data_IF_439685952429
#
_entry.id   IF_439685952429
#
_cell.length_a   1.000
_cell.length_b   1.000
_cell.length_c   1.000
_cell.angle_alpha   90.00
_cell.angle_beta   90.00
_cell.angle_gamma   90.00
#
_symmetry.space_group_name_H-M   'P 1'
#
loop_
_entity.id
_entity.type
_entity.pdbx_description
1 polymer ?
#
# COMPACT_ATOMS: atom_id res chain seq x y z
N UNK A 1 4.29 18.93 -21.08
CA UNK A 1 4.20 19.68 -19.86
C UNK A 1 5.41 18.77 -18.68
N UNK A 2 6.46 18.87 -17.91
CA UNK A 2 6.84 18.16 -17.33
C UNK A 2 6.19 17.50 -16.03
N UNK A 3 6.11 16.40 -15.97
CA UNK A 3 5.49 15.53 -14.84
C UNK A 3 5.61 15.78 -13.12
N UNK A 4 5.48 16.17 -12.70
CA UNK A 4 4.71 16.49 -11.00
C UNK A 4 4.55 15.41 -10.31
N UNK A 5 6.01 15.59 -9.36
CA UNK A 5 5.84 14.32 -8.41
C UNK A 5 5.79 15.09 -6.54
N UNK A 6 4.25 15.06 -6.12
CA UNK A 6 5.00 15.33 -4.49
C UNK A 6 5.09 15.24 -3.88
N UNK A 7 6.00 15.03 -2.99
CA UNK A 7 6.43 14.71 -2.02
C UNK A 7 6.42 15.07 -0.96
N UNK A 8 5.68 14.15 -0.04
CA UNK A 8 5.33 14.14 1.71
C UNK A 8 5.90 13.33 2.32
N UNK A 9 7.13 13.89 2.89
CA UNK A 9 7.91 12.69 3.14
C UNK A 9 7.59 12.09 5.33
N UNK A 10 6.19 13.03 5.70
CA UNK A 10 5.93 12.61 6.91
C UNK A 10 6.82 12.17 8.24
N UNK A 11 6.18 11.22 9.02
CA UNK A 11 6.62 11.54 10.47
C UNK A 11 7.49 10.15 10.40
N UNK A 12 8.50 10.74 11.86
CA UNK A 12 9.00 9.65 12.18
C UNK A 12 10.04 8.95 11.46
N UNK A 13 10.19 7.76 11.06
CA UNK A 13 11.88 7.45 9.57
C UNK A 13 10.79 7.88 8.53
N UNK A 14 10.30 8.55 8.24
CA UNK A 14 9.53 8.97 6.75
C UNK A 14 10.58 9.74 6.01
N UNK A 15 11.13 10.64 6.50
CA UNK A 15 12.04 11.57 5.88
C UNK A 15 13.12 10.99 5.44
N UNK A 16 13.60 9.68 6.23
CA UNK A 16 15.01 9.10 5.95
C UNK A 16 14.90 8.33 5.18
N UNK A 17 13.87 7.25 4.95
CA UNK A 17 13.31 6.09 3.68
C UNK A 17 12.90 6.67 2.62
N UNK A 18 12.78 8.58 2.37
CA UNK A 18 11.72 9.31 1.12
C UNK A 18 13.42 9.64 0.39
N UNK A 19 14.15 10.32 1.63
CA UNK A 19 16.15 10.52 0.62
C UNK A 19 16.06 9.57 0.15
N UNK A 20 16.08 8.18 0.45
CA UNK A 20 16.72 7.06 -0.05
C UNK A 20 16.31 7.11 -1.87
N UNK A 21 14.61 6.58 -1.30
CA UNK A 21 13.22 6.81 -2.44
C UNK A 21 13.67 7.74 -3.71
N UNK A 22 14.10 9.63 -3.14
CA UNK A 22 14.39 10.13 -4.47
C UNK A 22 15.62 10.69 -4.85
N UNK A 23 16.91 9.60 -3.55
CA UNK A 23 18.09 9.17 -4.13
C UNK A 23 17.77 8.47 -5.81
N UNK A 24 16.97 7.41 -5.48
CA UNK A 24 16.76 6.23 -6.86
C UNK A 24 15.79 7.01 -7.74
N UNK A 25 14.83 7.54 -7.72
CA UNK A 25 13.93 8.27 -8.65
C UNK A 25 14.53 8.99 -9.75
N UNK A 26 15.52 10.19 -9.02
CA UNK A 26 16.73 11.21 -8.98
C UNK A 26 17.29 10.24 -10.81
N UNK A 27 18.37 9.03 -9.73
CA UNK A 27 18.61 8.19 -10.96
C UNK A 27 18.14 7.74 -12.34
N UNK A 28 17.20 7.68 -12.03
CA UNK A 28 16.17 6.47 -12.89
C UNK A 28 15.60 7.63 -13.85
N UNK A 29 15.21 8.59 -13.59
CA UNK A 29 14.58 9.57 -14.13
C UNK A 29 15.79 10.28 -15.23
N UNK A 30 16.99 10.55 -14.30
CA UNK A 30 18.32 11.10 -15.68
C UNK A 30 18.49 9.86 -16.26
N UNK A 31 18.59 8.90 -16.16
CA UNK A 31 19.16 7.48 -16.63
C UNK A 31 17.94 7.35 -18.02
N UNK A 32 16.41 7.54 -18.24
CA UNK A 32 15.39 7.26 -19.08
C UNK A 32 15.62 8.48 -19.62
N UNK A 33 15.30 9.63 -18.78
CA UNK A 33 15.08 11.51 -19.32
C UNK A 33 13.91 11.48 -19.12
N UNK A 34 12.84 11.12 -17.77
CA UNK A 34 11.87 11.28 -18.17
C UNK A 34 11.47 12.40 -17.58
N UNK A 35 12.16 13.41 -17.04
CA UNK A 35 12.14 15.14 -17.03
C UNK A 35 10.96 15.03 -15.77
N UNK A 36 10.93 14.10 -15.11
CA UNK A 36 10.01 14.53 -13.64
C UNK A 36 10.51 16.51 -12.59
N UNK A 37 9.31 16.89 -12.03
CA UNK A 37 9.14 17.98 -11.41
C UNK A 37 9.43 17.26 -9.88
N UNK A 38 10.02 17.33 -8.92
CA UNK A 38 9.32 17.33 -7.60
C UNK A 38 8.97 18.16 -6.41
N UNK A 39 8.44 18.05 -6.04
CA UNK A 39 8.00 19.60 -5.27
C UNK A 39 7.39 19.11 -3.54
N UNK A 40 7.78 19.25 -2.62
CA UNK A 40 8.01 19.05 -1.20
C UNK A 40 6.97 19.47 -0.61
N UNK A 41 6.34 19.46 0.45
CA UNK A 41 5.30 19.89 1.85
C UNK A 41 4.82 18.42 2.43
N UNK A 42 4.16 18.64 3.45
CA UNK A 42 4.58 18.38 4.96
C UNK A 42 2.62 17.58 4.94
N UNK A 43 2.59 16.44 5.44
CA UNK A 43 1.73 15.05 5.85
C UNK A 43 1.69 15.00 7.52
N UNK A 44 0.72 14.91 8.06
CA UNK A 44 0.59 14.43 9.45
C UNK A 44 1.35 15.04 10.76
N UNK A 45 1.69 14.42 11.42
CA UNK A 45 2.27 15.43 12.51
C UNK A 45 3.51 16.43 11.97
N UNK A 46 4.01 16.17 11.11
CA UNK A 46 5.21 17.36 10.83
C UNK A 46 3.95 18.98 10.19
N UNK A 47 2.99 18.74 9.32
CA UNK A 47 1.82 18.96 9.08
C UNK A 47 1.39 20.13 10.53
N UNK A 48 1.02 19.05 11.27
CA UNK A 48 0.33 19.17 12.64
C UNK A 48 1.39 20.49 13.17
N UNK A 49 2.61 20.04 13.16
CA UNK A 49 3.47 20.87 13.83
C UNK A 49 3.61 22.17 13.21
N UNK A 50 3.74 22.27 12.09
CA UNK A 50 3.71 23.09 11.20
C UNK A 50 2.88 24.20 10.63
N UNK A 51 1.88 24.00 10.52
CA UNK A 51 0.60 24.02 10.09
C UNK A 51 -0.49 24.22 11.05
N UNK A 52 -0.60 23.76 12.21
CA UNK A 52 -1.71 23.80 13.03
C UNK A 52 -2.73 22.44 12.87
N UNK A 53 -2.40 21.82 11.48
CA UNK A 53 -3.43 20.82 11.10
C UNK A 53 -2.83 19.51 10.10
N UNK A 54 -2.94 18.28 10.56
CA UNK A 54 -2.66 16.95 9.81
C UNK A 54 -2.34 16.90 7.76
N UNK A 55 -3.29 17.81 7.47
CA UNK A 55 -3.17 18.49 6.49
C UNK A 55 -3.68 20.29 6.15
N UNK A 56 -2.81 20.67 5.66
CA UNK A 56 -2.97 21.95 5.23
C UNK A 56 -3.56 22.14 3.87
N UNK A 57 -4.79 23.05 3.69
CA UNK A 57 -4.81 23.13 2.16
C UNK A 57 -4.45 23.14 1.31
N UNK A 58 -3.21 23.92 1.12
CA UNK A 58 -2.40 24.24 0.30
C UNK A 58 -1.91 22.82 0.08
N UNK A 59 -1.69 22.38 0.63
CA UNK A 59 -0.68 20.87 0.46
C UNK A 59 -1.78 20.41 0.15
N UNK A 60 -3.32 20.41 0.41
CA UNK A 60 -3.87 19.46 -0.79
C UNK A 60 -4.31 19.83 -2.20
N UNK A 61 -3.98 21.31 -2.26
CA UNK A 61 -4.10 22.07 -3.74
C UNK A 61 -3.22 21.60 -4.38
N UNK A 62 -1.75 21.39 -3.31
CA UNK A 62 -0.63 20.33 -4.38
C UNK A 62 -1.13 19.33 -4.72
N UNK A 63 -1.68 18.33 -3.96
CA UNK A 63 -1.91 16.94 -4.11
C UNK A 63 -2.64 16.99 -5.43
N UNK A 64 -3.65 17.66 -5.63
CA UNK A 64 -4.52 17.86 -6.24
C UNK A 64 -3.80 18.42 -7.97
N UNK A 65 -2.78 18.69 -7.70
CA UNK A 65 -1.71 19.72 -8.76
C UNK A 65 -1.25 18.64 -9.34
N UNK A 66 -0.60 17.94 -8.08
CA UNK A 66 0.22 16.82 -9.02
C UNK A 66 0.16 15.75 -9.91
N UNK A 67 0.95 14.62 -10.66
CA UNK A 67 0.13 13.88 -11.37
C UNK A 67 0.42 12.59 -10.42
N UNK A 68 1.36 12.26 -9.45
CA UNK A 68 1.35 11.87 -8.43
C UNK A 68 2.14 11.96 -7.08
N UNK A 69 1.87 11.57 -6.10
CA UNK A 69 2.39 11.74 -4.62
C UNK A 69 2.81 10.13 -4.22
N UNK A 70 4.08 10.69 -3.47
CA UNK A 70 5.22 9.85 -3.10
C UNK A 70 4.95 10.33 -1.30
N UNK A 71 4.98 9.30 -0.11
CA UNK A 71 4.47 9.43 0.93
C UNK A 71 5.19 8.24 1.88
N UNK A 72 5.99 9.04 3.12
CA UNK A 72 6.80 8.24 3.58
C UNK A 72 6.26 7.46 4.53
N UNK A 73 5.87 7.69 5.68
CA UNK A 73 5.08 7.48 6.74
C UNK A 73 4.02 8.34 7.70
N UNK A 74 3.37 8.25 8.77
CA UNK A 74 2.37 8.87 9.14
C UNK A 74 1.96 8.96 10.58
N UNK A 75 1.76 9.56 11.82
CA UNK A 75 1.73 9.16 12.81
C UNK A 75 3.12 8.92 13.81
N UNK A 76 2.89 9.37 14.89
CA UNK A 76 3.68 9.05 16.26
C UNK A 76 3.28 9.10 17.55
N UNK A 77 3.67 8.99 18.58
CA UNK A 77 2.97 9.06 19.98
C UNK A 77 3.04 11.00 20.68
N UNK A 78 4.09 11.42 20.17
CA UNK A 78 3.78 12.74 20.26
C UNK A 78 1.93 13.28 20.07
N UNK A 79 1.35 12.39 19.49
CA UNK A 79 -0.20 12.93 18.46
C UNK A 79 -0.61 12.67 18.68
N UNK A 80 -0.78 11.15 20.28
CA UNK A 80 -1.73 10.43 20.55
C UNK A 80 -2.43 11.30 21.43
N UNK A 81 -2.21 12.07 22.22
CA UNK A 81 -3.11 13.12 23.16
C UNK A 81 -4.05 13.94 22.44
N UNK A 82 -3.82 14.48 21.45
CA UNK A 82 -4.28 15.64 20.58
C UNK A 82 -5.94 15.07 20.30
N UNK A 83 -6.63 16.20 19.68
CA UNK A 83 -7.93 16.17 19.61
C UNK A 83 -7.95 14.74 18.34
N UNK A 84 -8.82 13.62 18.18
CA UNK A 84 -8.84 12.95 17.44
C UNK A 84 -9.10 12.79 16.17
N UNK A 85 -9.80 14.22 15.72
CA UNK A 85 -9.64 14.76 14.43
C UNK A 85 -8.62 15.86 13.46
N UNK A 86 -7.53 15.73 14.81
CA UNK A 86 -5.94 16.80 14.01
C UNK A 86 -5.54 15.72 14.16
N UNK A 87 -5.38 14.36 14.41
CA UNK A 87 -4.57 13.30 14.52
C UNK A 87 -3.77 12.99 13.01
N UNK A 88 -2.77 12.86 13.16
CA UNK A 88 -2.09 12.44 11.67
C UNK A 88 -2.22 11.80 10.76
N UNK A 89 -2.79 10.70 11.16
CA UNK A 89 -3.95 9.58 10.20
C UNK A 89 -4.84 10.55 9.66
N UNK A 90 -5.33 11.56 10.49
CA UNK A 90 -6.84 12.20 9.52
C UNK A 90 -5.90 12.82 7.91
N UNK A 91 -5.25 13.25 8.29
CA UNK A 91 -4.36 13.86 6.80
C UNK A 91 -4.50 12.90 5.75
N UNK A 92 -3.66 11.92 5.73
CA UNK A 92 -3.94 10.58 5.21
C UNK A 92 -5.14 10.03 4.63
N UNK A 93 -6.41 10.21 5.54
CA UNK A 93 -8.09 9.51 4.95
C UNK A 93 -8.06 10.89 4.26
N UNK A 94 -8.38 11.87 4.73
CA UNK A 94 -8.50 12.99 3.98
C UNK A 94 -7.96 13.63 2.48
N UNK A 95 -6.72 13.05 2.08
CA UNK A 95 -5.94 12.48 0.54
C UNK A 95 -6.96 11.79 -0.10
N UNK A 96 -6.94 10.40 0.86
CA UNK A 96 -7.61 9.33 -0.21
C UNK A 96 -8.71 9.44 -0.12
N UNK A 97 -9.89 9.93 0.26
CA UNK A 97 -10.79 10.24 -0.12
C UNK A 97 -10.99 11.57 -0.97
N UNK A 98 -10.54 12.84 -1.13
CA UNK A 98 -9.74 13.61 -1.54
C UNK A 98 -10.10 13.70 -3.17
N UNK A 99 -9.18 12.65 -3.28
CA UNK A 99 -8.93 12.28 -4.85
C UNK A 99 -9.37 11.02 -4.98
N UNK A 100 -10.26 10.24 -4.44
CA UNK A 100 -10.80 9.25 -5.09
C UNK A 100 -10.24 8.16 -5.18
N UNK A 101 -9.59 7.64 -4.55
CA UNK A 101 -8.37 6.90 -4.44
C UNK A 101 -8.71 5.29 -3.95
N UNK A 102 -9.62 4.56 -4.46
CA UNK A 102 -10.47 3.85 -3.97
C UNK A 102 -9.94 2.49 -3.77
N UNK A 103 -9.08 2.26 -4.94
CA UNK A 103 -8.10 1.00 -5.23
C UNK A 103 -6.79 0.83 -4.30
N UNK A 104 -7.06 0.33 -3.38
CA UNK A 104 -5.15 0.03 -3.64
C UNK A 104 -4.77 -1.57 -3.16
N UNK A 105 -3.44 -1.44 -4.09
CA UNK A 105 -2.85 -2.01 -4.29
C UNK A 105 -1.67 -2.66 -3.38
N UNK A 106 -1.29 -3.32 -2.56
CA UNK A 106 -0.76 -4.49 -2.05
C UNK A 106 -0.08 -5.33 -2.19
N UNK A 107 1.09 -5.53 -3.39
CA UNK A 107 2.18 -6.69 -3.68
C UNK A 107 2.28 -7.45 -2.44
N UNK A 108 2.20 -8.90 -1.89
CA UNK A 108 2.99 -9.66 -1.29
C UNK A 108 4.11 -10.49 -2.16
N UNK A 109 5.43 -10.12 -2.29
CA UNK A 109 6.31 -10.49 -3.08
C UNK A 109 7.39 -11.23 -1.91
N UNK A 110 8.06 -12.30 -2.01
CA UNK A 110 8.76 -13.00 -0.99
C UNK A 110 10.09 -12.92 -2.23
N UNK A 111 11.19 -12.33 -2.46
CA UNK A 111 12.35 -12.21 -2.75
C UNK A 111 12.80 -13.56 -2.15
N UNK A 112 13.58 -14.56 -3.00
CA UNK A 112 14.17 -15.78 -2.48
C UNK A 112 15.42 -15.61 -1.53
N UNK A 113 15.78 -14.56 -1.75
CA UNK A 113 16.85 -14.66 -0.64
C UNK A 113 16.30 -14.03 0.95
N UNK A 114 15.18 -13.73 0.86
CA UNK A 114 14.23 -13.37 2.27
C UNK A 114 13.44 -14.42 2.77
N UNK A 115 14.07 -16.02 1.89
CA UNK A 115 12.72 -16.90 2.82
C UNK A 115 12.83 -17.37 3.66
N UNK A 116 13.95 -17.23 4.45
CA UNK A 116 14.53 -17.20 5.50
C UNK A 116 14.26 -16.48 6.93
N UNK A 117 13.51 -15.44 6.10
CA UNK A 117 12.72 -14.33 7.46
C UNK A 117 11.40 -14.71 7.72
N UNK A 118 10.63 -16.17 6.61
CA UNK A 118 9.55 -15.91 6.87
C UNK A 118 9.19 -16.76 8.23
N UNK A 119 8.18 -17.05 8.90
CA UNK A 119 7.74 -17.62 9.96
C UNK A 119 7.39 -19.12 9.17
N UNK A 120 6.87 -19.30 7.98
CA UNK A 120 6.22 -20.71 7.26
C UNK A 120 7.51 -21.04 6.62
N UNK A 121 7.53 -22.62 6.56
CA UNK A 121 8.66 -23.35 6.06
C UNK A 121 8.78 -22.76 4.39
N UNK A 122 10.14 -22.61 4.08
CA UNK A 122 10.16 -21.79 2.51
C UNK A 122 9.68 -22.59 1.26
N UNK A 123 9.35 -23.76 1.62
CA UNK A 123 8.71 -24.68 0.33
C UNK A 123 7.72 -24.30 0.31
N UNK A 124 6.87 -23.57 1.51
CA UNK A 124 5.41 -22.70 1.13
C UNK A 124 5.46 -21.50 0.84
N UNK A 125 6.20 -20.53 0.72
CA UNK A 125 6.52 -19.30 0.74
C UNK A 125 7.29 -18.43 -0.68
N UNK A 126 8.71 -19.49 -0.58
CA UNK A 126 9.82 -19.45 -1.56
C UNK A 126 8.77 -19.28 -2.62
N UNK A 127 9.21 -17.90 -3.58
CA UNK A 127 8.33 -17.51 -4.69
C UNK A 127 6.90 -17.08 -4.56
N UNK A 128 6.40 -16.79 -3.27
CA UNK A 128 5.72 -15.94 -2.66
C UNK A 128 5.20 -14.83 -4.22
N UNK A 129 4.09 -14.48 -4.77
CA UNK A 129 3.68 -13.21 -5.42
C UNK A 129 2.21 -13.38 -5.92
N UNK A 130 1.89 -12.11 -5.09
CA UNK A 130 -0.13 -12.55 -5.13
C UNK A 130 -0.08 -10.63 -5.07
N UNK A 131 -0.93 -10.61 -5.18
CA UNK A 131 -1.43 -9.02 -5.13
C UNK A 131 -2.50 -8.72 -4.56
N UNK A 132 -3.18 -7.99 -3.38
CA UNK A 132 -4.02 -7.59 -2.65
C UNK A 132 -4.45 -6.33 -3.45
N UNK A 133 -5.77 -6.34 -4.09
CA UNK A 133 -6.55 -5.19 -4.36
C UNK A 133 -7.73 -4.59 -3.13
N UNK A 134 -7.57 -3.87 -2.72
CA UNK A 134 -8.38 -3.20 -1.85
C UNK A 134 -9.72 -2.54 -1.68
N UNK A 135 -10.54 -2.09 -1.67
CA UNK A 135 -11.59 -1.05 -1.88
C UNK A 135 -10.75 0.06 -0.60
N UNK A 136 -10.93 1.23 -0.77
CA UNK A 136 -9.68 1.75 0.15
C UNK A 136 -11.08 3.16 0.66
N UNK A 137 -12.41 3.56 -0.21
CA UNK A 137 -12.81 4.85 0.35
C UNK A 137 -14.36 4.42 0.65
N UNK A 138 -14.64 3.38 0.88
CA UNK A 138 -15.74 2.95 1.37
C UNK A 138 -15.60 2.13 2.28
N UNK A 139 -17.25 1.69 2.35
CA UNK A 139 -17.16 0.24 3.68
C UNK A 139 -17.21 0.39 4.61
N UNK A 140 -17.57 -0.25 5.97
CA UNK A 140 -17.63 -0.24 7.14
C UNK A 140 -16.73 0.95 7.74
N UNK A 141 -15.43 1.35 7.46
CA UNK A 141 -14.65 2.82 7.83
C UNK A 141 -15.22 3.95 7.59
N UNK A 142 -16.22 4.41 6.78
CA UNK A 142 -16.83 5.32 6.19
C UNK A 142 -18.30 5.29 6.13
N UNK A 143 -18.86 4.34 6.50
CA UNK A 143 -20.70 3.70 6.65
C UNK A 143 -20.68 4.98 7.60
N UNK A 144 -22.08 5.44 7.41
CA UNK A 144 -23.46 5.59 8.42
C UNK A 144 -24.60 5.25 8.54
N UNK A 145 -25.33 5.48 9.79
CA UNK A 145 -24.90 6.12 11.06
C UNK A 145 -23.59 5.11 11.67
N UNK A 146 -22.82 5.85 12.66
CA UNK A 146 -21.92 5.01 13.30
C UNK A 146 -21.53 6.09 14.57
N UNK A 147 -21.06 5.40 15.75
CA UNK A 147 -20.97 5.74 17.00
C UNK A 147 -21.55 4.93 18.28
N UNK A 148 -21.35 5.81 19.06
CA UNK A 148 -22.40 4.82 20.38
C UNK A 148 -23.63 5.54 21.09
N UNK A 149 -24.70 4.67 21.38
CA UNK A 149 -25.36 5.52 22.10
C UNK A 149 -26.03 4.76 23.30
N UNK A 150 -26.35 5.47 24.53
CA UNK A 150 -27.54 5.13 25.17
C UNK A 150 -28.78 4.41 25.44
N UNK A 151 -29.37 3.25 25.55
CA UNK A 151 -30.89 2.48 24.83
C UNK A 151 -31.24 3.53 26.03
N UNK A 152 -33.13 2.89 25.54
CA UNK A 152 -33.72 3.25 26.85
C UNK A 152 -33.76 2.54 28.03
N UNK A 153 -33.30 1.73 28.27
CA UNK A 153 -33.02 0.63 29.00
C UNK A 153 -31.50 1.10 30.30
N UNK A 154 -30.77 2.26 29.90
CA UNK A 154 -29.90 2.47 29.92
C UNK A 154 -28.31 2.17 29.64
N UNK A 155 -28.69 0.85 28.93
CA UNK A 155 -27.31 0.34 28.22
C UNK A 155 -26.44 1.38 27.29
N UNK A 156 -24.96 0.76 27.06
CA UNK A 156 -24.66 1.29 25.70
C UNK A 156 -24.71 0.37 24.84
N UNK A 157 -24.94 0.78 23.54
CA UNK A 157 -24.56 0.41 22.46
C UNK A 157 -23.97 0.87 21.69
N UNK A 158 -22.67 0.25 20.83
CA UNK A 158 -22.13 0.39 19.73
C UNK A 158 -22.53 0.48 18.40
N UNK A 159 -22.45 0.49 17.18
CA UNK A 159 -23.01 0.79 16.31
C UNK A 159 -21.98 1.16 14.85
N UNK A 160 -22.01 0.63 13.68
CA UNK A 160 -21.21 0.83 12.48
C UNK A 160 -21.78 0.58 11.62
N UNK A 161 -22.09 0.82 10.09
CA UNK A 161 -22.35 -0.06 9.19
C UNK A 161 -21.98 -0.11 7.91
N UNK A 162 -22.04 -0.73 7.08
CA UNK A 162 -21.09 -1.89 6.03
C UNK A 162 -21.95 -0.92 4.83
N UNK A 163 -21.71 0.03 4.16
CA UNK A 163 -22.82 0.50 3.15
C UNK A 163 -21.34 0.24 1.88
N UNK A 164 -21.90 -0.51 0.61
CA UNK A 164 -21.45 -0.18 -0.99
C UNK A 164 -23.05 -0.08 -1.73
N UNK A 165 -22.36 0.85 -2.55
CA UNK A 165 -23.31 1.01 -4.00
C UNK A 165 -22.81 0.31 -4.87
N UNK A 166 -23.33 -0.33 -5.89
CA UNK A 166 -22.95 -0.97 -6.85
C UNK A 166 -21.88 -0.37 -7.68
N UNK A 167 -21.94 0.65 -7.90
CA UNK A 167 -20.96 1.31 -8.40
C UNK A 167 -19.84 1.61 -8.11
N UNK A 168 -19.93 1.73 -6.60
CA UNK A 168 -18.50 1.30 -5.24
C UNK A 168 -17.71 -0.02 -5.72
N UNK A 169 -18.77 -0.82 -5.86
CA UNK A 169 -18.11 -2.06 -6.23
C UNK A 169 -17.66 -2.58 -7.62
N UNK A 170 -18.55 -1.64 -8.80
CA UNK A 170 -18.16 -2.09 -9.92
C UNK A 170 -16.83 -1.57 -10.38
N UNK A 171 -16.62 -0.32 -9.92
CA UNK A 171 -14.68 0.27 -10.20
C UNK A 171 -13.89 -0.73 -9.65
N UNK A 172 -13.81 -0.89 -8.54
CA UNK A 172 -12.80 -2.03 -7.84
C UNK A 172 -12.74 -3.59 -8.44
N UNK A 173 -14.08 -3.73 -8.63
CA UNK A 173 -13.82 -4.72 -9.73
C UNK A 173 -13.12 -4.85 -10.85
N UNK A 174 -13.68 -4.08 -11.37
CA UNK A 174 -12.71 -3.82 -13.04
C UNK A 174 -11.60 -3.39 -12.73
N UNK A 175 -10.91 -2.25 -11.92
CA UNK A 175 -9.34 -2.40 -11.11
C UNK A 175 -8.78 -3.50 -11.22
N UNK A 176 -9.44 -4.62 -10.26
CA UNK A 176 -9.04 -6.38 -10.49
C UNK A 176 -9.02 -7.04 -11.13
N UNK A 177 -10.00 -6.87 -12.54
CA UNK A 177 -9.70 -7.40 -13.44
C UNK A 177 -8.95 -6.89 -14.12
N UNK A 178 -8.51 -5.71 -14.56
CA UNK A 178 -7.35 -5.42 -15.31
C UNK A 178 -5.99 -5.37 -14.61
N UNK A 179 -6.18 -5.48 -13.44
CA UNK A 179 -4.62 -5.87 -12.75
C UNK A 179 -4.33 -7.83 -12.88
N UNK A 180 -5.49 -8.35 -13.20
CA UNK A 180 -5.08 -9.92 -13.53
C UNK A 180 -5.14 -10.33 -14.58
N UNK A 181 -5.10 -9.27 -15.89
CA UNK A 181 -4.79 -9.09 -16.92
C UNK A 181 -3.24 -8.55 -17.10
N UNK A 182 -2.78 -7.84 -16.32
CA UNK A 182 -1.86 -7.80 -16.35
C UNK A 182 -0.53 -8.86 -15.83
N UNK A 183 -1.09 -9.68 -15.21
CA UNK A 183 -0.28 -10.89 -14.53
C UNK A 183 -0.70 -12.65 -14.71
N UNK A 184 -0.99 -12.94 -13.61
CA UNK A 184 -1.49 -14.31 -14.32
C UNK A 184 -2.77 -14.82 -14.51
N UNK A 185 -3.62 -13.42 -14.46
CA UNK A 185 -4.81 -14.17 -15.05
C UNK A 185 -5.78 -14.72 -14.68
N UNK A 186 -5.71 -14.60 -13.13
CA UNK A 186 -6.90 -14.62 -12.34
C UNK A 186 -7.53 -14.30 -10.72
N UNK A 187 -8.44 -14.26 -10.64
CA UNK A 187 -8.99 -13.27 -9.91
C UNK A 187 -10.22 -13.81 -8.90
N UNK A 188 -9.31 -14.01 -7.74
CA UNK A 188 -10.16 -14.35 -6.84
C UNK A 188 -10.79 -13.22 -6.01
N UNK A 189 -12.43 -12.95 -5.85
CA UNK A 189 -13.04 -12.37 -5.18
C UNK A 189 -12.98 -12.90 -3.74
N UNK A 190 -12.97 -12.13 -3.07
CA UNK A 190 -13.34 -12.14 -1.48
C UNK A 190 -14.07 -11.49 -0.49
N UNK A 191 -15.45 -12.49 0.21
CA UNK A 191 -16.31 -12.13 0.35
C UNK A 191 -16.76 -12.59 1.61
N UNK A 192 -18.15 -12.47 2.20
CA UNK A 192 -18.64 -13.19 3.65
C UNK A 192 -20.03 -13.19 2.75
N UNK A 193 -20.34 -13.45 1.67
CA UNK A 193 -21.40 -13.97 1.19
C UNK A 193 -23.23 -14.35 1.85
N UNK A 194 -22.18 -15.68 2.99
CA UNK A 194 -23.20 -16.56 3.05
C UNK A 194 -23.94 -15.64 4.61
N UNK A 195 -23.51 -14.17 4.90
CA UNK A 195 -23.86 -14.09 6.36
C UNK A 195 -24.07 -12.26 6.00
N UNK A 196 -23.37 -11.70 5.20
CA UNK A 196 -23.54 -10.08 4.64
C UNK A 196 -24.73 -9.60 3.12
N UNK A 197 -25.32 -8.88 3.76
CA UNK A 197 -26.03 -8.47 2.55
C UNK A 197 -25.13 -7.76 1.61
N UNK A 198 -24.32 -7.37 2.31
CA UNK A 198 -23.51 -6.14 1.34
C UNK A 198 -22.21 -7.15 0.54
N UNK A 199 -22.18 -8.18 1.13
CA UNK A 199 -21.58 -9.00 0.33
C UNK A 199 -21.98 -10.20 -0.70
N UNK A 200 -23.26 -10.13 -0.25
CA UNK A 200 -24.38 -10.59 -1.81
C UNK A 200 -24.29 -9.40 -2.68
N UNK A 201 -24.17 -8.43 -2.61
CA UNK A 201 -24.20 -7.35 -3.47
C UNK A 201 -22.75 -7.76 -4.53
N UNK A 202 -21.69 -7.32 -3.61
CA UNK A 202 -20.63 -7.69 -3.83
C UNK A 202 -19.96 -8.35 -5.01
N UNK A 203 -20.78 -10.06 -4.22
CA UNK A 203 -20.71 -10.84 -5.62
C UNK A 203 -21.00 -10.74 -6.07
N UNK A 204 -22.50 -10.38 -6.70
CA UNK A 204 -23.45 -10.56 -7.87
C UNK A 204 -22.61 -9.24 -8.79
N UNK A 205 -22.16 -8.35 -8.46
CA UNK A 205 -21.73 -7.15 -9.10
C UNK A 205 -20.51 -7.52 -9.54
N UNK A 206 -19.56 -8.34 -9.01
CA UNK A 206 -18.02 -8.67 -9.64
C UNK A 206 -18.52 -9.77 -10.56
N UNK A 207 -19.40 -10.78 -10.09
CA UNK A 207 -19.53 -11.75 -11.18
C UNK A 207 -20.60 -11.18 -12.37
N UNK A 208 -21.19 -10.00 -12.22
CA UNK A 208 -21.71 -9.27 -13.74
C UNK A 208 -20.45 -8.61 -14.44
N UNK A 209 -19.97 -7.93 -13.79
CA UNK A 209 -18.58 -7.26 -14.39
C UNK A 209 -17.44 -8.40 -15.03
N UNK A 210 -17.25 -9.63 -14.53
CA UNK A 210 -16.37 -10.85 -15.06
C UNK A 210 -16.95 -11.46 -16.93
N UNK A 211 -18.49 -10.55 -16.69
CA UNK A 211 -19.06 -10.85 -18.38
C UNK A 211 -17.76 -10.14 -19.17
N UNK A 212 -17.73 -8.85 -19.15
CA UNK A 212 -16.48 -8.15 -19.89
C UNK A 212 -15.12 -8.79 -19.78
N UNK A 213 -14.77 -9.55 -19.09
CA UNK A 213 -13.65 -10.01 -18.76
C UNK A 213 -13.31 -11.71 -18.97
N UNK A 214 -13.26 -12.12 -20.42
CA UNK A 214 -13.65 -13.44 -20.70
C UNK A 214 -12.33 -14.30 -20.31
N UNK A 215 -11.27 -13.32 -20.48
CA UNK A 215 -9.91 -14.08 -20.46
C UNK A 215 -9.24 -14.13 -19.43
N UNK A 216 -9.93 -13.70 -17.85
CA UNK A 216 -9.44 -13.90 -16.57
C UNK A 216 -10.27 -14.96 -16.08
N UNK A 217 -10.05 -15.79 -15.01
CA UNK A 217 -10.49 -17.11 -14.93
C UNK A 217 -10.70 -16.34 -13.18
N UNK A 218 -11.59 -15.91 -13.19
CA UNK A 218 -12.33 -15.61 -11.77
C UNK A 218 -12.93 -16.50 -10.66
N UNK A 219 -12.55 -16.80 -9.46
CA UNK A 219 -12.72 -17.43 -8.08
C UNK A 219 -13.34 -17.14 -7.41
N UNK A 220 -14.44 -17.35 -6.20
CA UNK A 220 -15.18 -16.79 -5.07
C UNK A 220 -14.29 -17.35 -3.94
N UNK A 221 -14.13 -16.87 -3.03
CA UNK A 221 -13.79 -17.16 -1.69
C UNK A 221 -14.06 -16.49 -0.43
N UNK A 222 -14.95 -17.12 0.72
CA UNK A 222 -15.03 -16.98 1.96
C UNK A 222 -13.67 -16.24 2.70
N UNK A 223 -14.06 -14.98 3.07
CA UNK A 223 -13.08 -14.56 3.98
C UNK A 223 -11.47 -15.04 5.16
N UNK A 224 -12.83 -15.84 6.01
CA UNK A 224 -12.35 -16.89 6.40
C UNK A 224 -11.64 -18.00 6.24
N UNK A 225 -11.99 -18.69 4.56
CA UNK A 225 -11.12 -19.50 4.11
C UNK A 225 -10.09 -18.81 3.43
N UNK A 226 -10.20 -17.65 2.85
CA UNK A 226 -9.35 -17.10 2.63
C UNK A 226 -7.95 -16.74 3.53
N UNK A 227 -8.14 -15.96 4.59
CA UNK A 227 -7.05 -16.27 5.60
C UNK A 227 -6.36 -17.60 5.99
N UNK A 228 -7.66 -18.90 6.02
CA UNK A 228 -6.91 -19.88 6.05
C UNK A 228 -5.78 -20.30 4.83
N UNK A 229 -6.24 -20.11 3.59
CA UNK A 229 -6.06 -20.60 2.37
C UNK A 229 -4.29 -19.29 2.14
N UNK A 230 -4.21 -18.28 2.71
CA UNK A 230 -2.73 -17.63 2.60
C UNK A 230 -1.69 -18.01 3.74
N UNK A 231 -2.17 -19.24 5.02
CA UNK A 231 -1.14 -19.21 5.03
C UNK A 231 -1.09 -21.17 4.64
N UNK A 232 -1.75 -21.78 4.45
CA UNK A 232 -2.13 -23.11 4.24
C UNK A 232 -1.25 -23.35 2.62
N UNK A 233 -1.50 -22.93 1.41
CA UNK A 233 -1.09 -22.52 0.00
C UNK A 233 -1.28 -21.14 -0.69
N UNK A 234 -0.63 -19.95 -0.40
CA UNK A 234 -0.49 -18.99 -0.76
C UNK A 234 0.03 -18.39 -2.03
N UNK A 235 0.40 -19.89 -2.56
CA UNK A 235 1.30 -19.59 -4.08
C UNK A 235 -0.18 -19.42 -4.67
N UNK A 236 -1.38 -19.86 -4.01
CA UNK A 236 -2.34 -20.61 -5.65
C UNK A 236 -3.19 -18.71 -6.12
N UNK A 237 -2.87 -17.84 -5.07
CA UNK A 237 -3.47 -16.41 -5.44
C UNK A 237 -2.37 -15.71 -6.49
N UNK A 238 -3.39 -15.24 -7.62
CA UNK A 238 -2.76 -14.19 -8.60
C UNK A 238 -3.11 -12.61 -8.03
N UNK A 239 -4.48 -12.10 -8.21
CA UNK A 239 -4.65 -11.08 -7.41
C UNK A 239 -6.47 -11.44 -6.70
N UNK A 240 -6.16 -11.24 -5.41
CA UNK A 240 -7.42 -10.83 -5.09
C UNK A 240 -7.91 -9.65 -4.95
N UNK A 241 -9.01 -9.81 -4.96
CA UNK A 241 -9.69 -8.57 -4.80
C UNK A 241 -10.81 -8.49 -3.73
N UNK A 242 -11.34 -7.70 -2.75
CA UNK A 242 -12.11 -7.61 -1.73
C UNK A 242 -11.89 -6.25 -1.66
N UNK A 243 -13.09 -6.13 -0.30
CA UNK A 243 -13.39 -4.99 0.63
C UNK A 243 -12.51 -4.08 1.73
N UNK A 244 -13.02 -2.91 1.92
CA UNK A 244 -12.07 -2.21 2.77
C UNK A 244 -11.53 -3.18 3.97
N UNK A 245 -12.46 -3.65 4.75
CA UNK A 245 -12.44 -4.48 5.84
C UNK A 245 -11.30 -5.43 5.84
N UNK A 246 -11.71 -6.53 4.86
CA UNK A 246 -11.24 -7.75 4.44
C UNK A 246 -9.96 -7.09 3.97
N UNK A 247 -10.07 -6.33 3.08
CA UNK A 247 -8.61 -6.19 2.86
C UNK A 247 -7.41 -5.97 3.14
N UNK A 248 -7.92 -5.07 4.63
CA UNK A 248 -6.81 -4.75 5.75
C UNK A 248 -6.63 -5.89 6.40
N UNK A 249 -7.22 -6.38 6.85
CA UNK A 249 -6.52 -8.07 7.56
C UNK A 249 -6.10 -9.14 6.60
N UNK A 250 -6.31 -9.48 5.81
CA UNK A 250 -6.06 -9.91 4.65
C UNK A 250 -4.81 -9.51 4.26
N UNK A 251 -4.18 -8.28 3.94
CA UNK A 251 -3.17 -7.60 3.05
C UNK A 251 -1.83 -7.58 4.20
N UNK A 252 -2.39 -7.17 5.77
CA UNK A 252 -1.78 -7.60 7.01
C UNK A 252 -1.08 -9.27 7.14
N UNK A 253 -2.26 -9.34 6.75
CA UNK A 253 -1.39 -11.33 6.74
C UNK A 253 -0.91 -11.50 5.74
N UNK A 254 -1.21 -11.35 4.60
CA UNK A 254 -0.07 -11.51 3.20
C UNK A 254 1.30 -10.80 3.26
N UNK A 255 0.81 -9.60 4.13
CA UNK A 255 2.55 -9.00 4.17
C UNK A 255 2.93 -9.44 5.35
N UNK A 256 2.90 -10.40 6.28
CA UNK A 256 3.43 -11.19 7.33
C UNK A 256 3.54 -12.70 6.99
N UNK A 257 3.33 -13.16 5.68
CA UNK A 257 3.92 -14.34 4.76
C UNK A 257 5.44 -14.12 4.52
N UNK A 258 5.94 -13.03 4.17
CA UNK A 258 6.90 -12.76 3.55
C UNK A 258 8.18 -12.71 4.06
N UNK A 259 7.54 -12.42 5.80
CA UNK A 259 8.95 -12.20 6.92
C UNK A 259 9.31 -10.55 7.20
N UNK A 260 8.89 -10.09 6.19
CA UNK A 260 9.33 -8.51 6.54
C UNK A 260 8.02 -7.51 5.94
N UNK A 261 7.45 -5.96 6.62
CA UNK A 261 6.91 -5.76 6.26
C UNK A 261 7.33 -4.49 5.58
N UNK A 262 8.98 -4.23 5.87
CA UNK A 262 10.15 -3.43 5.68
C UNK A 262 10.18 -3.52 3.71
N UNK A 263 9.54 -4.42 3.46
CA UNK A 263 9.97 -4.74 1.67
C UNK A 263 8.89 -4.64 1.06
N UNK A 264 7.44 -4.05 1.69
CA UNK A 264 6.32 -3.88 1.22
C UNK A 264 5.77 -2.58 0.66
N UNK A 265 5.73 -2.48 -0.56
CA UNK A 265 5.49 -0.98 -1.44
C UNK A 265 3.70 -1.20 -0.98
N UNK A 266 3.21 -0.21 -1.28
CA UNK A 266 1.64 0.04 -1.77
C UNK A 266 1.36 1.35 -2.95
N UNK A 267 0.53 1.08 -3.58
CA UNK A 267 -0.65 2.00 -4.23
C UNK A 267 -2.05 2.39 -4.03
N UNK A 268 -2.60 3.49 -3.93
CA UNK A 268 -3.38 3.85 -4.12
C UNK A 268 -4.00 4.63 -4.97
N UNK A 269 -4.54 4.55 -5.84
CA UNK A 269 -4.89 4.85 -7.11
C UNK A 269 -6.20 5.63 -7.13
N UNK A 270 -6.41 6.12 -8.31
CA UNK A 270 -8.24 6.77 -9.07
C UNK A 270 -8.53 6.16 -10.03
N UNK A 271 -9.51 6.54 -10.27
CA UNK A 271 -10.47 5.89 -11.59
C UNK A 271 -9.07 5.94 -12.83
N UNK A 272 -8.40 7.07 -13.04
CA UNK A 272 -7.32 7.48 -13.96
C UNK A 272 -5.89 7.20 -14.08
N UNK A 273 -5.55 6.52 -13.12
CA UNK A 273 -4.19 6.17 -12.70
C UNK A 273 -3.71 7.12 -12.30
N UNK A 274 -4.44 8.30 -11.93
CA UNK A 274 -3.40 8.78 -10.87
C UNK A 274 -3.31 8.41 -9.65
N UNK A 275 -2.03 7.88 -8.60
CA UNK A 275 -1.86 7.49 -7.21
C UNK A 275 -1.26 8.26 -6.30
N UNK A 276 -1.47 7.62 -5.19
CA UNK A 276 -0.22 7.78 -3.87
C UNK A 276 0.70 6.71 -3.59
N UNK A 277 1.43 6.29 -3.60
CA UNK A 277 2.33 5.57 -3.14
C UNK A 277 3.15 5.31 -2.17
N UNK A 278 3.12 4.74 -1.22
CA UNK A 278 3.57 4.16 0.24
C UNK A 278 3.67 3.46 0.51
N UNK A 279 5.02 3.29 1.74
CA UNK A 279 5.20 1.77 1.82
C UNK A 279 4.17 1.33 2.66
N UNK A 280 3.74 -0.04 3.32
CA UNK A 280 3.19 -0.81 4.06
C UNK A 280 3.43 -0.48 5.58
N UNK A 281 4.69 0.11 5.74
CA UNK A 281 5.17 -0.34 7.13
C UNK A 281 4.77 1.25 7.95
N UNK A 282 4.61 1.50 9.33
CA UNK A 282 4.57 2.69 10.01
C UNK A 282 5.74 3.21 9.90
N UNK A 283 5.35 4.64 10.90
CA UNK A 283 6.71 5.46 10.96
C UNK A 283 7.64 5.17 12.13
N UNK A 284 7.70 3.55 12.47
CA UNK A 284 8.69 3.26 13.27
C UNK A 284 9.31 4.99 14.07
N UNK A 285 8.58 5.00 15.10
CA UNK A 285 9.15 6.70 15.84
C UNK A 285 10.22 5.98 16.69
N UNK A 286 10.22 4.53 17.28
CA UNK A 286 11.37 4.12 18.24
C UNK A 286 12.85 3.98 17.51
N UNK A 287 12.61 3.81 15.77
CA UNK A 287 14.12 4.03 15.60
C UNK A 287 14.30 5.26 14.40
N UNK A 288 13.19 6.22 14.55
CA UNK A 288 13.52 7.23 14.17
C UNK A 288 14.66 8.30 13.86
N UNK A 289 15.32 8.68 12.95
CA UNK A 289 16.93 9.12 13.14
C UNK A 289 18.00 8.43 13.75
N UNK A 290 17.71 7.27 13.68
CA UNK A 290 18.97 6.20 13.76
C UNK A 290 19.53 5.37 12.45
N UNK A 291 19.22 6.01 11.75
CA UNK A 291 19.42 5.70 10.40
C UNK A 291 19.88 3.88 9.85
N UNK A 292 18.64 3.02 10.55
CA UNK A 292 18.52 1.82 10.78
C UNK A 292 17.18 1.86 9.57
N UNK A 293 16.42 2.21 9.76
CA UNK A 293 14.83 2.16 9.00
C UNK A 293 15.40 1.35 7.31
N UNK A 294 14.60 0.34 7.03
CA UNK A 294 14.39 -0.03 5.43
C UNK A 294 14.17 0.68 4.79
N UNK A 295 14.87 1.33 3.38
CA UNK A 295 14.14 1.82 2.06
C UNK A 295 13.87 1.26 1.22
N UNK A 296 13.88 0.04 0.77
CA UNK A 296 13.39 -0.51 0.13
C UNK A 296 11.94 -0.93 -0.19
N UNK A 297 11.11 -1.17 0.39
CA UNK A 297 9.23 -0.48 0.19
C UNK A 297 9.48 0.68 -0.09
N UNK A 298 10.06 1.71 0.22
CA UNK A 298 9.31 3.32 -0.20
C UNK A 298 10.31 3.26 -1.57
N UNK A 299 11.72 2.66 -2.23
CA UNK A 299 11.95 2.61 -3.32
C UNK A 299 11.24 1.77 -4.14
N UNK A 300 10.57 0.77 -3.63
CA UNK A 300 9.44 -0.22 -4.77
C UNK A 300 8.49 0.41 -5.34
N UNK A 301 7.81 1.54 -3.82
CA UNK A 301 7.00 2.26 -4.24
C UNK A 301 6.76 3.06 -5.32
N UNK A 302 8.68 3.98 -5.73
CA UNK A 302 8.97 4.32 -6.39
C UNK A 302 8.17 3.44 -7.77
N UNK A 303 9.10 2.23 -7.83
CA UNK A 303 8.84 1.62 -8.60
C UNK A 303 7.48 1.25 -9.25
N UNK A 304 6.38 1.62 -7.98
CA UNK A 304 4.86 1.25 -8.38
C UNK A 304 4.54 2.42 -9.19
N UNK A 305 5.26 3.69 -8.87
CA UNK A 305 4.33 4.72 -9.23
C UNK A 305 4.58 4.92 -10.91
N UNK A 306 6.28 4.62 -11.06
CA UNK A 306 6.36 4.21 -12.76
C UNK A 306 5.39 3.55 -13.60
N UNK A 307 5.26 2.54 -12.49
CA UNK A 307 4.75 1.21 -13.67
C UNK A 307 3.47 1.84 -14.15
N UNK A 308 2.47 2.08 -12.55
CA UNK A 308 1.08 2.60 -12.90
C UNK A 308 0.61 3.74 -12.91
N UNK A 309 1.10 4.88 -12.71
CA UNK A 309 0.87 6.27 -12.84
C UNK A 309 1.25 6.94 -14.32
N UNK A 310 2.62 6.55 -14.61
CA UNK A 310 3.19 7.29 -15.52
C UNK A 310 3.57 5.80 -16.60
N UNK A 311 3.47 4.62 -16.78
CA UNK A 311 3.23 3.50 -17.43
C UNK A 311 4.99 3.76 -17.86
N UNK A 312 5.75 3.86 -17.15
CA UNK A 312 7.17 3.84 -17.83
C UNK A 312 7.76 2.26 -17.11
N UNK A 313 6.80 0.90 -17.53
CA UNK A 313 7.64 -0.25 -16.93
C UNK A 313 8.91 -0.76 -17.07
N UNK A 314 9.65 -0.10 -17.96
CA UNK A 314 11.10 -0.47 -18.15
C UNK A 314 12.14 0.51 -17.02
N UNK A 315 11.39 1.35 -16.61
CA UNK A 315 12.08 2.18 -15.26
C UNK A 315 11.58 1.53 -14.02
N UNK A 316 10.32 1.38 -13.77
CA UNK A 316 9.81 0.19 -12.89
C UNK A 316 10.89 -0.73 -12.71
N UNK A 317 11.06 -1.67 -14.04
CA UNK A 317 11.33 -2.76 -13.77
C UNK A 317 13.23 -2.98 -13.29
N UNK A 318 13.57 -1.83 -13.93
CA UNK A 318 15.06 -1.74 -13.25
C UNK A 318 15.28 -0.94 -11.47
N UNK A 319 14.53 -0.73 -10.94
CA UNK A 319 14.56 -0.69 -9.90
C UNK A 319 14.25 -2.05 -9.01
N UNK A 320 13.18 -2.71 -9.13
CA UNK A 320 13.22 -3.97 -8.98
C UNK A 320 14.10 -4.97 -8.98
N UNK A 321 14.58 -5.02 -10.40
CA UNK A 321 16.56 -5.73 -10.64
C UNK A 321 17.27 -5.06 -9.97
N UNK A 322 17.03 -3.71 -10.00
CA UNK A 322 18.12 -3.33 -8.82
C UNK A 322 18.39 -3.64 -6.96
N UNK A 323 16.96 -3.67 -6.50
CA UNK A 323 16.84 -4.35 -5.12
C UNK A 323 17.08 -5.74 -5.46
N UNK A 324 16.61 -6.77 -6.20
CA UNK A 324 17.17 -7.97 -6.03
C UNK A 324 18.56 -8.32 -6.12
N UNK A 325 18.99 -7.48 -7.12
CA UNK A 325 20.96 -7.35 -7.23
C UNK A 325 21.35 -7.02 -5.83
N UNK A 326 20.67 -5.96 -5.04
CA UNK A 326 21.22 -5.43 -3.66
C UNK A 326 20.92 -6.87 -2.99
N UNK A 327 20.16 -7.23 -2.80
CA UNK A 327 19.72 -8.41 -1.61
C UNK A 327 20.60 -9.43 -2.17
N UNK A 328 21.07 -9.66 -3.60
CA UNK A 328 21.63 -10.73 -3.78
C UNK A 328 23.33 -10.58 -3.35
N UNK A 329 23.94 -9.82 -3.45
CA UNK A 329 25.34 -9.09 -2.59
C UNK A 329 25.16 -9.63 -1.33
N UNK A 330 23.95 -9.76 -0.30
CA UNK A 330 23.85 -9.97 0.83
C UNK A 330 23.33 -9.27 1.93
N UNK A 331 23.68 -7.91 1.70
CA UNK A 331 22.93 -6.47 2.38
C UNK A 331 21.63 -6.21 2.75
N UNK A 332 21.39 -5.98 3.99
CA UNK A 332 20.38 -6.47 4.97
C UNK A 332 20.49 -4.92 5.95
N UNK A 333 19.22 -4.06 5.87
CA UNK A 333 18.64 -3.29 6.95
C UNK A 333 18.47 -4.40 7.79
N UNK A 334 18.22 -3.35 8.98
CA UNK A 334 18.25 -4.16 10.57
C UNK A 334 16.74 -5.22 11.21
N UNK A 335 16.34 -5.01 10.14
CA UNK A 335 14.51 -5.88 9.72
C UNK A 335 14.77 -7.26 9.44
N UNK A 336 15.91 -7.23 7.95
CA UNK A 336 15.67 -8.16 7.00
C UNK A 336 17.08 -9.19 7.61
N UNK A 337 17.86 -8.30 8.26
CA UNK A 337 19.38 -9.17 8.55
C UNK A 337 19.71 -10.49 9.20
N UNK A 338 19.95 -11.46 8.63
CA UNK A 338 20.12 -12.63 9.12
C UNK A 338 21.80 -13.00 9.27
N UNK A 339 22.25 -14.20 10.03
CA UNK A 339 23.30 -15.11 9.93
C UNK A 339 23.74 -14.94 8.81
N UNK A 340 25.40 -14.77 8.55
CA UNK A 340 25.67 -14.76 7.09
C UNK A 340 25.52 -13.76 5.92
N UNK A 341 24.82 -12.82 6.29
CA UNK A 341 24.49 -11.60 5.77
C UNK A 341 25.36 -10.16 5.86
N UNK A 342 25.72 -9.26 5.45
CA UNK A 342 26.01 -7.92 5.93
C UNK A 342 24.85 -7.23 6.00
N UNK A 343 24.90 -6.92 7.57
CA UNK A 343 24.08 -5.88 8.43
C UNK A 343 24.94 -4.56 7.43
N UNK A 344 23.15 -3.24 7.28
CA UNK A 344 23.82 -1.79 6.67
C UNK A 344 22.74 -1.09 7.52
N UNK A 345 22.96 -0.05 7.05
CA UNK A 345 22.08 1.29 7.13
C UNK A 345 21.13 1.73 6.36
N UNK A 346 20.09 2.73 6.72
CA UNK A 346 19.41 2.78 5.38
C UNK A 346 19.88 3.46 4.19
N UNK A 347 21.16 4.69 4.94
CA UNK A 347 21.98 5.24 3.98
C UNK A 347 22.49 4.57 2.57
N UNK A 348 23.16 3.54 3.38
CA UNK A 348 24.21 2.19 2.69
C UNK A 348 23.08 1.25 1.73
N UNK A 349 22.27 1.52 2.31
CA UNK A 349 21.38 0.21 1.06
C UNK A 349 20.70 1.25 0.22
N UNK A 350 20.26 2.23 0.40
CA UNK A 350 19.43 3.07 -0.86
C UNK A 350 20.87 3.80 -1.60
N UNK A 351 22.40 3.51 -1.26
CA UNK A 351 23.26 3.92 -2.22
C UNK A 351 23.75 2.74 -2.83
N UNK A 352 23.80 1.43 -2.16
CA UNK A 352 23.57 0.27 -2.95
C UNK A 352 22.49 -0.13 -4.26
N UNK A 353 21.18 0.18 -3.89
CA UNK A 353 20.59 0.28 -5.12
C UNK A 353 20.88 1.48 -6.00
N UNK A 354 21.60 2.68 -5.72
CA UNK A 354 21.70 3.52 -6.71
C UNK A 354 22.69 2.83 -7.57
N UNK A 355 23.82 2.44 -6.74
CA UNK A 355 24.93 1.47 -7.61
C UNK A 355 24.50 0.91 -8.85
N UNK A 356 23.39 -0.01 -8.41
CA UNK A 356 22.83 -1.42 -8.84
C UNK A 356 21.88 -1.06 -10.43
N UNK A 357 21.86 0.35 -10.17
CA UNK A 357 20.95 0.91 -11.98
C UNK A 357 22.21 1.56 -12.88
#
# INVERSE_FOLDING_TARGET
>A
MSKQILILPGDGIGPEIMAEAVKVLTRIDAQHGLGFTLVYDELGGAAYDKYGSPLADETLDRVRAADAVLLGAVGGPQWDTIDPSLRPERGLLKIRSQLGLFANLRPALLYPQLAEASTLKPEVVSGLDLLILRELTGGIYFGQPRGTRTLENGERQAYDTLPYSESEIRRIAKAGFEMARLRGKKLCSVDKANVLASSQLWRAVVEEVAKDYPDIALSHMYVDNAAMQLVRAPKQFDVIVTDNMFGDILSDQASMLTGSIGMLPSASLDANSKGMYEPCHGSAPDIAGKGIANPLATILSVAMMLRYTFAQSAAADAIEQAVGKVLDQGLRTADIWSEGTTKVGTVAMGDAVVAAL
#
